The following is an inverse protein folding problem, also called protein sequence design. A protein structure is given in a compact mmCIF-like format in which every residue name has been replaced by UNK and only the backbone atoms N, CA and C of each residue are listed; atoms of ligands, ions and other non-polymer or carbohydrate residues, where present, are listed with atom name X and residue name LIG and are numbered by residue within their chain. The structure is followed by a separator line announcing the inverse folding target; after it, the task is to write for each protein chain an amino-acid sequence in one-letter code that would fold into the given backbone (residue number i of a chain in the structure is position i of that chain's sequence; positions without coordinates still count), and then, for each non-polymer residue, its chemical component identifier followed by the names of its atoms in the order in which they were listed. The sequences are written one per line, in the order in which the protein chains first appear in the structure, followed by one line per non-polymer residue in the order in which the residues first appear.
data_IF_984872456971
#
_entry.id   IF_984872456971
#
_cell.length_a   1.000
_cell.length_b   1.000
_cell.length_c   1.000
_cell.angle_alpha   90.00
_cell.angle_beta   90.00
_cell.angle_gamma   90.00
#
_symmetry.space_group_name_H-M   'P 1'
#
loop_
_entity.id
_entity.type
_entity.pdbx_description
1 polymer ?
#
# COMPACT_ATOMS: atom_id res chain seq x y z
N UNK A 1 2.92 10.06 55.01
CA UNK A 1 3.33 9.88 53.56
C UNK A 1 2.15 9.10 52.75
N UNK A 2 2.09 10.04 51.74
CA UNK A 2 0.99 9.82 50.89
C UNK A 2 1.28 8.59 49.88
N UNK A 3 0.57 7.51 49.76
CA UNK A 3 0.76 6.49 48.80
C UNK A 3 0.10 7.37 47.66
N UNK A 4 0.84 7.10 46.20
CA UNK A 4 0.48 7.34 44.67
C UNK A 4 -0.30 6.16 44.37
N UNK A 5 -1.54 6.22 44.25
CA UNK A 5 -2.66 5.39 43.84
C UNK A 5 -2.06 4.96 42.11
N UNK A 6 -1.61 3.44 42.03
CA UNK A 6 -1.32 2.53 41.19
C UNK A 6 -2.62 3.23 39.30
N UNK A 7 -2.39 4.27 39.20
CA UNK A 7 -3.83 4.32 38.17
C UNK A 7 -3.20 3.84 36.28
N UNK A 8 -2.43 2.54 36.70
CA UNK A 8 -1.35 2.75 35.53
C UNK A 8 -2.27 1.39 34.41
N UNK A 9 -3.31 0.50 35.04
CA UNK A 9 -3.86 -0.24 34.61
C UNK A 9 -4.94 -0.59 33.70
N UNK A 10 -5.49 1.08 33.61
CA UNK A 10 -6.76 1.12 32.81
C UNK A 10 -6.07 1.80 31.57
N UNK A 11 -5.10 2.36 31.37
CA UNK A 11 -4.82 3.18 30.06
C UNK A 11 -4.17 2.04 29.49
N UNK A 12 -3.84 1.01 29.72
CA UNK A 12 -2.90 -0.56 28.79
C UNK A 12 -3.95 -0.75 27.66
N UNK A 13 -5.16 -0.93 28.16
CA UNK A 13 -5.91 -1.90 26.71
C UNK A 13 -6.30 -0.69 26.18
N UNK A 14 -5.95 0.30 26.41
CA UNK A 14 -6.63 1.67 25.32
C UNK A 14 -5.58 1.99 24.19
N UNK A 15 -4.57 1.82 24.50
CA UNK A 15 -3.35 1.92 23.42
C UNK A 15 -2.24 0.64 23.13
N UNK A 16 -2.01 1.00 21.89
CA UNK A 16 -1.21 -0.21 20.96
C UNK A 16 -0.24 -0.10 20.04
N UNK A 17 0.99 0.21 20.21
CA UNK A 17 2.38 0.21 19.09
C UNK A 17 2.91 -0.78 19.45
N UNK A 18 3.88 -0.62 18.37
CA UNK A 18 4.42 -1.66 17.58
C UNK A 18 4.93 -1.70 15.73
N UNK A 19 6.04 -2.35 15.87
CA UNK A 19 6.96 -2.51 14.22
C UNK A 19 5.60 -3.89 13.80
N UNK A 20 5.84 -3.56 12.52
CA UNK A 20 5.07 -4.53 11.63
C UNK A 20 5.83 -4.91 10.62
N UNK A 21 5.95 -6.60 9.47
CA UNK A 21 6.39 -6.33 8.53
C UNK A 21 4.89 -7.40 7.78
N UNK A 22 4.75 -7.26 6.45
CA UNK A 22 3.99 -7.80 5.59
C UNK A 22 4.16 -7.84 4.09
N UNK A 23 3.64 -7.90 3.28
CA UNK A 23 3.09 -8.73 2.15
C UNK A 23 2.22 -7.78 1.28
N UNK A 24 2.64 -7.62 0.42
CA UNK A 24 1.61 -6.55 -0.66
C UNK A 24 1.45 -7.31 -1.86
N UNK A 25 0.69 -8.10 -2.53
CA UNK A 25 0.39 -7.93 -3.91
C UNK A 25 -0.48 -6.95 -4.50
N UNK A 26 -0.36 -6.36 -5.65
CA UNK A 26 -0.74 -5.16 -5.83
C UNK A 26 -0.94 -5.25 -8.14
N UNK A 27 -2.00 -5.05 -8.37
CA UNK A 27 -2.19 -4.95 -9.56
C UNK A 27 -2.66 -3.61 -10.30
N UNK A 28 -1.99 -3.00 -11.49
CA UNK A 28 -2.32 -2.24 -11.84
C UNK A 28 -3.61 -2.55 -12.99
N UNK A 29 -4.49 -1.92 -12.75
CA UNK A 29 -5.84 -2.00 -13.72
C UNK A 29 -5.33 -0.53 -14.99
N UNK A 30 -5.12 -1.01 -16.15
CA UNK A 30 -4.74 -0.16 -17.10
C UNK A 30 -6.03 -0.59 -18.18
N UNK A 31 -6.43 0.94 -18.45
CA UNK A 31 -7.77 0.65 -19.70
C UNK A 31 -7.15 0.64 -20.46
N UNK A 32 -6.02 -0.01 -21.04
CA UNK A 32 -5.75 0.32 -22.64
C UNK A 32 -5.93 -1.27 -22.62
N UNK A 33 -6.25 -2.33 -23.67
CA UNK A 33 -6.33 -4.02 -23.95
C UNK A 33 -4.69 -4.05 -24.44
N UNK A 34 -4.24 -3.28 -24.97
CA UNK A 34 -2.87 -3.91 -25.60
C UNK A 34 -1.44 -3.36 -24.84
N UNK A 35 -1.81 -3.35 -23.29
CA UNK A 35 -0.68 -2.99 -22.75
C UNK A 35 -0.77 -3.81 -20.97
N UNK A 36 0.04 -5.01 -21.01
CA UNK A 36 0.23 -5.53 -19.59
C UNK A 36 0.92 -4.76 -18.66
N UNK A 37 0.26 -5.01 -17.48
CA UNK A 37 0.93 -4.00 -16.33
C UNK A 37 0.96 -5.21 -15.44
N UNK A 38 1.92 -5.44 -15.04
CA UNK A 38 2.24 -6.36 -13.60
C UNK A 38 3.01 -5.71 -12.56
N UNK A 39 2.30 -5.72 -11.22
CA UNK A 39 3.27 -5.02 -9.99
C UNK A 39 4.31 -6.93 -9.84
N UNK A 40 5.19 -6.51 -9.36
CA UNK A 40 5.72 -7.83 -8.61
C UNK A 40 5.72 -7.52 -7.14
N UNK A 41 5.19 -8.40 -6.15
CA UNK A 41 4.83 -8.68 -5.14
C UNK A 41 6.46 -8.25 -3.68
N UNK A 42 5.67 -7.51 -2.94
CA UNK A 42 6.74 -6.52 -2.40
C UNK A 42 6.49 -6.41 -0.60
N UNK A 43 7.82 -6.56 -0.01
CA UNK A 43 7.78 -6.54 1.29
C UNK A 43 7.48 -4.89 1.82
N UNK A 44 7.08 -5.20 2.85
CA UNK A 44 6.13 -4.23 3.85
C UNK A 44 7.04 -4.13 5.18
N UNK A 45 7.66 -2.86 5.33
CA UNK A 45 8.31 -2.44 6.60
C UNK A 45 7.37 -1.63 7.60
N UNK A 46 6.91 -1.59 8.71
CA UNK A 46 6.41 -0.21 9.24
C UNK A 46 6.17 -0.02 10.00
N UNK A 47 5.22 0.97 11.04
CA UNK A 47 4.99 0.91 12.29
C UNK A 47 3.10 1.42 12.68
N UNK A 48 2.64 0.60 13.47
CA UNK A 48 1.45 1.39 13.79
C UNK A 48 1.36 1.95 15.01
N UNK A 49 0.41 2.36 15.33
CA UNK A 49 -0.34 3.35 16.59
C UNK A 49 -1.83 2.92 16.61
N UNK A 50 -2.43 2.11 17.96
CA UNK A 50 -3.73 1.76 18.12
C UNK A 50 -4.52 2.78 19.25
N UNK A 51 -5.32 3.54 18.80
CA UNK A 51 -6.17 4.10 20.35
C UNK A 51 -7.41 4.12 20.62
N UNK A 52 -8.00 3.12 21.35
CA UNK A 52 -9.23 3.40 21.86
C UNK A 52 -9.63 1.38 21.97
N UNK A 53 -10.89 1.51 22.27
CA UNK A 53 -10.72 0.06 23.04
C UNK A 53 -11.69 -0.75 21.93
N UNK A 54 -13.58 -0.63 21.65
CA UNK A 54 -14.03 -1.37 21.18
C UNK A 54 -13.65 -0.68 20.02
N UNK A 55 -14.22 0.60 19.69
CA UNK A 55 -13.71 1.50 18.37
C UNK A 55 -12.68 2.16 18.93
N UNK A 56 -11.50 1.99 17.49
CA UNK A 56 -10.34 2.60 17.93
C UNK A 56 -9.89 3.08 16.79
N UNK A 57 -8.93 4.42 16.37
CA UNK A 57 -8.32 4.56 15.78
C UNK A 57 -7.11 4.34 15.17
N UNK A 58 -6.34 3.94 13.64
CA UNK A 58 -5.10 2.84 13.84
C UNK A 58 -4.14 3.91 12.79
N UNK A 59 -3.34 4.56 12.97
CA UNK A 59 -2.60 5.65 12.13
C UNK A 59 -1.48 4.38 11.87
N UNK A 60 -0.85 4.63 10.33
CA UNK A 60 0.56 3.35 10.36
C UNK A 60 0.93 4.40 9.44
N UNK A 61 2.84 4.32 9.69
CA UNK A 61 3.66 4.57 8.51
C UNK A 61 4.53 3.36 8.19
N UNK A 62 4.34 2.66 6.52
CA UNK A 62 4.39 1.96 6.36
C UNK A 62 5.98 1.92 5.14
N UNK A 63 6.42 1.46 5.08
CA UNK A 63 7.56 1.80 3.76
C UNK A 63 7.53 0.33 2.76
N UNK A 64 7.94 0.91 1.38
CA UNK A 64 7.47 -0.15 0.59
C UNK A 64 8.24 -0.05 -0.56
N UNK A 65 8.66 -0.99 -0.55
CA UNK A 65 9.85 -0.89 -2.46
C UNK A 65 9.01 -1.76 -3.24
N UNK A 66 8.67 -1.40 -4.72
CA UNK A 66 7.53 -1.93 -5.20
C UNK A 66 7.83 -1.70 -7.05
N UNK A 67 7.78 -2.94 -7.66
CA UNK A 67 8.22 -2.69 -9.25
C UNK A 67 7.07 -3.05 -9.85
N UNK A 68 6.95 -2.57 -11.00
CA UNK A 68 6.28 -2.77 -12.31
C UNK A 68 6.86 -2.94 -13.23
N UNK A 69 6.70 -4.34 -14.25
CA UNK A 69 6.85 -4.35 -15.44
C UNK A 69 5.70 -4.25 -16.50
N UNK A 70 5.92 -3.34 -17.37
CA UNK A 70 5.02 -2.90 -18.10
C UNK A 70 5.21 -3.82 -20.03
N UNK A 71 4.35 -4.09 -20.45
CA UNK A 71 4.86 -4.92 -21.71
C UNK A 71 3.85 -4.91 -22.54
N UNK A 72 3.95 -4.53 -23.73
CA UNK A 72 2.94 -4.61 -25.06
C UNK A 72 4.26 -5.43 -25.95
N UNK A 73 3.67 -6.16 -26.72
CA UNK A 73 4.43 -7.09 -27.63
C UNK A 73 4.06 -6.33 -29.15
N UNK A 74 4.84 -6.73 -30.14
CA UNK A 74 4.98 -6.36 -31.34
C UNK A 74 3.89 -6.50 -32.30
N UNK A 75 3.54 -5.93 -32.70
CA UNK A 75 2.06 -6.11 -33.50
C UNK A 75 1.79 -5.26 -34.50
N UNK A 76 2.11 -5.68 -35.81
CA UNK A 76 2.50 -5.37 -37.13
C UNK A 76 3.69 -4.34 -36.74
N UNK A 77 2.96 -2.89 -37.26
CA UNK A 77 3.93 -1.48 -36.97
C UNK A 77 3.85 -1.37 -36.35
N UNK A 78 3.07 -1.35 -34.93
CA UNK A 78 3.14 -0.75 -33.71
C UNK A 78 4.48 -1.04 -32.75
N UNK A 79 5.41 -0.58 -32.25
CA UNK A 79 6.74 -0.45 -31.77
C UNK A 79 6.26 -1.21 -30.17
N UNK A 80 7.33 -2.61 -30.29
CA UNK A 80 7.10 -3.02 -28.64
C UNK A 80 7.29 -2.13 -27.39
N UNK A 81 6.86 -2.56 -26.77
CA UNK A 81 7.64 -1.97 -25.34
C UNK A 81 7.93 -2.94 -24.27
N UNK A 82 8.79 -2.57 -23.56
CA UNK A 82 9.15 -3.34 -22.57
C UNK A 82 10.40 -2.38 -21.37
N UNK A 83 9.34 -1.79 -19.76
CA UNK A 83 10.31 -0.88 -18.97
C UNK A 83 9.68 -1.51 -17.83
N UNK A 84 10.44 -1.40 -17.27
CA UNK A 84 10.67 -1.68 -15.89
C UNK A 84 10.68 -0.61 -14.77
N UNK A 85 9.91 -0.52 -14.23
CA UNK A 85 9.64 0.66 -13.18
C UNK A 85 9.78 0.33 -12.06
N UNK A 86 10.93 0.54 -11.03
CA UNK A 86 11.03 0.67 -9.64
C UNK A 86 10.41 1.47 -8.98
N UNK A 87 10.02 1.42 -7.66
CA UNK A 87 9.42 2.77 -6.81
C UNK A 87 9.52 2.48 -5.65
N UNK A 88 10.02 3.27 -4.91
CA UNK A 88 9.85 3.41 -3.49
C UNK A 88 8.43 3.91 -2.47
N UNK A 89 8.17 3.57 -1.64
CA UNK A 89 7.01 4.52 -1.19
C UNK A 89 6.85 4.45 0.38
N UNK A 90 7.02 5.86 0.88
CA UNK A 90 5.86 5.74 2.25
C UNK A 90 4.78 5.78 1.90
N UNK A 91 3.89 5.13 2.33
CA UNK A 91 2.12 5.03 2.49
C UNK A 91 1.82 4.85 4.21
N UNK A 92 0.82 5.81 4.15
CA UNK A 92 0.56 6.13 5.33
C UNK A 92 -0.83 6.06 5.43
N UNK A 93 -1.43 4.90 5.96
CA UNK A 93 -2.70 4.52 6.31
C UNK A 93 -3.51 5.41 7.50
N UNK A 94 -4.42 5.54 7.68
CA UNK A 94 -5.13 6.37 8.69
C UNK A 94 -6.50 5.07 8.91
N UNK A 95 -6.46 4.30 9.89
CA UNK A 95 -7.78 3.64 10.38
C UNK A 95 -8.43 3.91 10.99
N UNK A 96 -10.11 4.05 10.93
CA UNK A 96 -11.00 3.68 11.72
C UNK A 96 -11.18 1.98 12.25
N UNK A 97 -10.80 1.38 12.82
CA UNK A 97 -11.23 0.21 13.52
C UNK A 97 -12.57 -0.15 14.52
N UNK A 98 -12.87 -1.78 14.41
CA UNK A 98 -13.66 -2.24 15.50
C UNK A 98 -13.37 -3.34 16.02
N UNK A 99 -13.11 -3.67 16.99
CA UNK A 99 -12.92 -5.22 17.87
C UNK A 99 -14.72 -5.77 17.72
N UNK A 100 -14.55 -6.41 16.66
CA UNK A 100 -16.02 -7.63 16.61
C UNK A 100 -15.74 -9.01 17.68
N UNK A 101 -15.05 -9.02 18.10
CA UNK A 101 -14.63 -9.96 19.17
C UNK A 101 -13.66 -9.08 20.42
N UNK A 102 -14.05 -8.79 21.60
CA UNK A 102 -12.77 -8.01 22.41
C UNK A 102 -12.37 -8.75 23.43
N UNK A 103 -11.53 -10.20 23.18
CA UNK A 103 -10.85 -10.88 24.30
C UNK A 103 -10.33 -10.12 24.93
N UNK A 104 -9.61 -10.91 26.54
CA UNK A 104 -7.84 -10.65 26.94
C UNK A 104 -7.25 -10.81 26.16
N UNK A 105 -7.21 -12.08 25.73
CA UNK A 105 -5.75 -12.64 24.80
C UNK A 105 -5.96 -12.79 23.30
N UNK A 106 -7.62 -12.67 22.53
CA UNK A 106 -7.76 -12.75 21.64
C UNK A 106 -8.74 -11.94 21.38
N UNK A 107 -8.80 -10.81 19.97
CA UNK A 107 -9.32 -9.90 19.08
C UNK A 107 -9.66 -10.58 18.06
N UNK A 108 -10.90 -10.04 17.58
CA UNK A 108 -11.41 -9.80 15.79
C UNK A 108 -11.78 -8.44 15.62
N UNK A 109 -11.26 -7.85 14.71
CA UNK A 109 -11.02 -6.46 14.05
C UNK A 109 -11.97 -6.35 12.79
N UNK A 110 -12.04 -5.69 12.71
CA UNK A 110 -12.77 -4.76 11.40
C UNK A 110 -11.87 -3.46 10.99
N UNK A 111 -11.03 -2.87 10.02
CA UNK A 111 -10.71 -2.00 9.72
C UNK A 111 -10.97 -1.68 8.47
N UNK A 112 -11.25 0.21 8.12
CA UNK A 112 -11.26 0.79 6.88
C UNK A 112 -10.43 2.15 7.07
N UNK A 113 -10.01 2.85 5.81
CA UNK A 113 -9.54 3.66 6.15
C UNK A 113 -8.88 4.39 4.79
N UNK A 114 -8.67 5.63 4.43
CA UNK A 114 -7.87 6.42 3.72
C UNK A 114 -6.40 6.20 3.77
N UNK A 115 -5.88 6.53 2.94
CA UNK A 115 -4.28 6.29 2.47
C UNK A 115 -3.53 7.20 1.55
N UNK A 116 -2.43 7.63 2.23
CA UNK A 116 -1.35 8.28 1.04
C UNK A 116 -0.66 7.58 1.24
N UNK A 117 -0.17 7.85 -0.55
CA UNK A 117 0.88 6.66 -0.69
C UNK A 117 2.12 8.38 -1.74
N UNK A 118 2.84 8.52 -0.72
CA UNK A 118 4.24 8.68 -0.82
C UNK A 118 5.39 8.63 -2.08
N UNK A 119 5.42 8.65 -3.29
CA UNK A 119 6.90 8.34 -3.90
C UNK A 119 7.64 8.89 -3.93
N UNK A 120 8.83 8.86 -2.81
CA UNK A 120 10.12 8.91 -2.70
C UNK A 120 11.18 8.95 -3.45
N UNK A 121 11.05 7.74 -4.36
CA UNK A 121 12.30 7.44 -5.43
C UNK A 121 11.50 6.34 -6.40
N UNK A 122 12.23 7.03 -8.03
CA UNK A 122 11.44 6.35 -9.02
C UNK A 122 12.59 6.04 -9.78
N UNK A 123 12.60 4.96 -10.24
CA UNK A 123 13.53 4.13 -11.29
C UNK A 123 13.44 3.58 -12.24
N UNK A 124 13.37 3.99 -13.73
CA UNK A 124 13.11 3.47 -15.17
C UNK A 124 13.96 2.87 -15.76
N UNK A 125 13.79 1.21 -15.60
CA UNK A 125 14.91 1.19 -16.53
C UNK A 125 13.85 0.47 -18.03
N UNK A 126 14.52 0.74 -18.94
CA UNK A 126 14.63 0.36 -20.06
C UNK A 126 15.53 -0.40 -20.92
N UNK A 127 14.52 -1.44 -22.05
CA UNK A 127 15.49 -2.25 -22.81
C UNK A 127 15.81 -1.61 -23.79
N UNK A 128 16.69 -0.99 -24.04
CA UNK A 128 17.29 -0.36 -24.93
C UNK A 128 17.54 -0.85 -26.04
N UNK A 129 16.78 -1.60 -26.84
CA UNK A 129 16.90 -2.02 -28.40
C UNK A 129 16.52 -1.03 -29.50
N UNK A 130 17.09 -1.18 -30.42
CA UNK A 130 16.88 0.13 -31.51
C UNK A 130 15.09 0.13 -31.62
N UNK A 131 14.50 -1.42 -31.55
CA UNK A 131 13.00 -1.16 -31.67
C UNK A 131 12.28 -1.07 -30.57
N UNK A 132 12.75 -0.65 -29.39
CA UNK A 132 11.43 -0.56 -28.38
C UNK A 132 11.47 1.15 -28.46
N UNK A 133 9.81 1.70 -27.96
CA UNK A 133 9.63 2.84 -27.00
C UNK A 133 9.95 2.99 -25.77
N UNK A 134 10.08 4.00 -24.98
CA UNK A 134 9.84 4.15 -23.91
C UNK A 134 8.76 5.36 -23.37
N UNK A 135 7.51 5.21 -23.50
CA UNK A 135 6.56 5.37 -23.37
C UNK A 135 6.35 6.62 -21.94
N UNK A 136 7.00 5.78 -20.57
CA UNK A 136 6.67 6.35 -19.46
C UNK A 136 8.12 7.04 -19.25
N UNK A 137 7.89 8.25 -18.69
CA UNK A 137 9.28 8.96 -17.89
C UNK A 137 8.90 9.36 -16.11
N UNK A 138 9.66 9.68 -15.50
CA UNK A 138 9.44 9.73 -14.44
C UNK A 138 8.66 10.88 -13.71
N UNK A 139 8.90 11.75 -14.64
CA UNK A 139 7.75 13.36 -14.17
C UNK A 139 6.10 12.81 -14.58
N UNK A 140 5.66 11.32 -15.01
CA UNK A 140 4.32 11.04 -15.59
C UNK A 140 4.43 10.18 -14.47
N UNK A 141 4.79 9.87 -13.50
CA UNK A 141 4.38 8.97 -12.17
C UNK A 141 4.29 10.36 -10.95
N UNK A 142 2.91 10.33 -10.86
CA UNK A 142 2.14 10.98 -9.43
C UNK A 142 3.37 11.33 -8.43
N UNK A 143 4.02 11.82 -7.48
CA UNK A 143 4.66 12.19 -6.35
C UNK A 143 3.85 11.42 -5.08
N UNK A 144 2.37 12.00 -5.31
CA UNK A 144 1.65 11.82 -4.08
C UNK A 144 0.13 10.80 -4.64
N UNK A 145 -0.23 9.85 -4.45
CA UNK A 145 -1.23 9.12 -5.15
C UNK A 145 -1.78 8.82 -3.92
N UNK A 146 -3.59 8.52 -3.65
CA UNK A 146 -4.93 8.17 -2.97
C UNK A 146 -4.92 6.95 -3.14
N UNK A 147 -5.46 6.46 -1.81
CA UNK A 147 -6.11 4.83 -1.82
C UNK A 147 -6.87 4.96 -0.49
N UNK A 148 -7.85 3.58 -1.03
CA UNK A 148 -8.34 3.11 0.34
C UNK A 148 -8.26 1.94 0.85
N UNK A 149 -8.01 1.25 1.99
CA UNK A 149 -7.80 0.23 2.62
C UNK A 149 -8.95 -0.41 3.21
N UNK A 150 -9.94 -1.73 3.26
CA UNK A 150 -10.60 -2.25 3.89
C UNK A 150 -10.06 -3.47 4.76
N UNK A 151 -10.81 -3.71 5.70
CA UNK A 151 -9.86 -5.62 5.61
C UNK A 151 -10.44 -5.69 7.28
N UNK A 152 -9.47 -6.95 7.65
CA UNK A 152 -10.12 -7.78 9.24
C UNK A 152 -8.29 -7.84 9.93
N UNK A 153 -8.15 -7.97 10.84
CA UNK A 153 -7.27 -8.42 11.88
C UNK A 153 -7.36 -9.12 12.84
N UNK A 154 -6.36 -10.05 13.54
CA UNK A 154 -6.82 -10.62 14.46
C UNK A 154 -5.70 -10.23 15.11
N UNK A 155 -6.01 -10.28 16.78
CA UNK A 155 -4.72 -10.00 17.77
C UNK A 155 -4.87 -11.44 18.45
N UNK A 156 -3.31 -11.96 18.94
CA UNK A 156 -3.24 -13.27 19.82
C UNK A 156 -2.02 -12.70 20.49
N UNK A 157 -2.53 -12.58 22.32
CA UNK A 157 -1.57 -11.84 22.93
C UNK A 157 -0.81 -10.77 22.12
N UNK A 158 0.42 -10.74 22.43
CA UNK A 158 0.82 -9.17 21.50
C UNK A 158 1.42 -9.39 20.17
N UNK A 159 1.06 -10.72 19.18
CA UNK A 159 0.69 -10.08 18.02
C UNK A 159 -0.56 -10.13 17.20
N UNK A 160 -0.25 -9.53 15.88
CA UNK A 160 -1.65 -8.54 15.16
C UNK A 160 -1.09 -9.40 13.97
N UNK A 161 -1.89 -9.92 13.34
CA UNK A 161 -2.13 -10.05 12.10
C UNK A 161 -3.54 -9.76 11.01
N UNK A 162 -3.10 -9.21 10.40
CA UNK A 162 -3.72 -7.76 9.30
C UNK A 162 -4.18 -8.59 8.01
N UNK A 163 -5.23 -8.48 7.81
CA UNK A 163 -5.57 -8.30 5.49
C UNK A 163 -6.35 -7.62 5.12
N UNK A 164 -5.72 -7.07 4.72
CA UNK A 164 -6.49 -5.53 4.02
C UNK A 164 -6.55 -5.72 2.47
N UNK A 165 -8.05 -4.96 1.93
CA UNK A 165 -7.79 -4.86 0.71
C UNK A 165 -7.83 -3.49 0.11
N UNK A 166 -6.50 -2.93 -0.98
CA UNK A 166 -6.64 -1.97 -1.07
C UNK A 166 -7.52 -1.65 -2.78
N UNK A 167 -7.66 -0.77 -2.75
CA UNK A 167 -8.38 0.23 -3.13
C UNK A 167 -7.92 1.49 -3.93
N UNK A 168 -7.49 1.78 -5.37
CA UNK A 168 -6.76 2.72 -5.76
C UNK A 168 -8.16 3.97 -5.99
N UNK A 169 -7.73 5.32 -5.55
CA UNK A 169 -8.87 6.34 -5.82
C UNK A 169 -7.85 7.37 -7.23
N UNK A 170 -6.80 7.50 -6.60
CA UNK A 170 -6.28 8.05 -7.70
C UNK A 170 -5.09 7.66 -8.66
N UNK A 171 -4.81 8.18 -9.85
CA UNK A 171 -4.28 6.97 -10.86
C UNK A 171 -2.52 7.34 -10.35
N UNK A 172 -2.12 6.47 -10.64
CA UNK A 172 -0.33 6.21 -9.89
C UNK A 172 0.60 7.00 -11.14
N UNK A 173 0.11 6.79 -12.72
CA UNK A 173 0.71 7.17 -13.76
C UNK A 173 -0.02 8.27 -14.50
N UNK A 174 0.53 9.65 -14.68
CA UNK A 174 -0.43 10.39 -15.30
C UNK A 174 -0.78 10.36 -16.57
N UNK A 175 -1.49 11.47 -17.24
CA UNK A 175 -1.68 11.11 -19.04
C UNK A 175 0.16 11.07 -19.75
N UNK A 176 -0.07 10.20 -20.47
CA UNK A 176 1.30 9.82 -21.18
C UNK A 176 1.28 9.86 -22.69
N UNK A 177 2.26 10.74 -23.19
CA UNK A 177 2.28 10.64 -24.93
C UNK A 177 3.09 9.63 -25.31
N UNK A 178 2.12 9.09 -26.25
CA UNK A 178 2.28 7.43 -26.85
C UNK A 178 2.31 8.26 -28.26
N UNK A 179 3.43 8.07 -29.19
CA UNK A 179 3.68 8.46 -30.45
C UNK A 179 2.81 9.85 -30.79
N UNK A 180 3.00 10.85 -30.07
CA UNK A 180 1.93 12.53 -30.35
C UNK A 180 0.59 11.88 -30.06
N UNK A 181 0.24 11.10 -29.39
CA UNK A 181 -0.93 10.58 -28.98
C UNK A 181 -1.09 10.39 -27.48
N UNK A 182 -1.80 11.61 -26.56
CA UNK A 182 -2.09 11.71 -25.28
C UNK A 182 -3.40 10.31 -24.78
N UNK A 183 -2.72 9.75 -24.45
CA UNK A 183 -3.20 8.16 -24.15
C UNK A 183 -3.32 8.26 -21.91
N UNK A 184 -4.60 8.37 -21.95
CA UNK A 184 -4.97 8.00 -20.67
C UNK A 184 -4.81 7.36 -19.76
N UNK A 185 -3.82 7.11 -19.20
CA UNK A 185 -3.54 6.21 -17.85
C UNK A 185 -4.39 5.87 -16.76
N UNK A 186 -5.34 5.66 -16.79
CA UNK A 186 -6.32 5.95 -15.75
C UNK A 186 -5.44 4.42 -14.63
N UNK A 187 -4.46 4.63 -14.18
CA UNK A 187 -3.68 3.48 -13.90
C UNK A 187 -4.12 3.40 -12.27
N UNK A 188 -4.97 2.76 -11.68
CA UNK A 188 -5.78 2.67 -10.17
C UNK A 188 -4.77 1.25 -10.13
N UNK A 189 -4.31 1.23 -8.76
CA UNK A 189 -3.87 0.58 -8.29
C UNK A 189 -4.90 -0.91 -7.29
N UNK A 190 -4.88 -2.35 -7.28
CA UNK A 190 -6.11 -2.71 -6.19
C UNK A 190 -4.73 -4.08 -5.69
N UNK A 191 -5.34 -4.56 -4.58
CA UNK A 191 -4.58 -5.84 -4.18
C UNK A 191 -5.34 -6.02 -3.06
N UNK A 192 -3.83 -6.91 -2.33
CA UNK A 192 -4.17 -7.42 -1.04
C UNK A 192 -2.99 -6.98 -0.21
N UNK A 193 -3.26 -6.45 1.04
CA UNK A 193 -2.13 -6.60 2.19
C UNK A 193 -2.52 -7.32 3.28
N UNK A 194 -1.29 -8.19 3.31
CA UNK A 194 -1.34 -9.11 4.85
C UNK A 194 0.20 -8.48 5.59
N UNK A 195 -0.23 -8.31 6.82
CA UNK A 195 0.55 -7.40 7.28
C UNK A 195 0.74 -8.59 9.52
N UNK A 196 2.00 -8.71 9.75
CA UNK A 196 2.58 -9.39 10.97
C UNK A 196 2.86 -7.92 11.71
N UNK A 197 2.18 -8.03 12.52
CA UNK A 197 2.74 -6.99 14.12
C UNK A 197 3.17 -7.36 15.39
N UNK A 198 4.06 -6.72 15.88
CA UNK A 198 3.94 -7.13 17.46
C UNK A 198 3.57 -5.82 18.05
N UNK A 199 2.55 -6.04 19.17
CA UNK A 199 2.39 -4.99 19.96
C UNK A 199 3.53 -4.98 21.73
N UNK A 200 4.09 -3.55 21.27
CA UNK A 200 4.92 -3.33 22.21
C UNK A 200 4.44 -2.92 23.56
N UNK A 201 2.85 -2.74 23.43
CA UNK A 201 2.72 -1.82 24.62
C UNK A 201 0.83 -1.90 24.70
#
# INVERSE_FOLDING_TARGET
MPTLPLMSATYAQNFAFGPKVGYISETLSVKQDDISASLNDKLILGVFMRVGNGVYVQPEVNYIASGAVFRRPQEGSVNPIEQEVYLQKIQIPFFIGAKLINGRNFNLRATMGPTANIVVDKTIESRATSNYITPIKEADINDIYWGFQLGGGIDIASVTLDVQYIIGLSSIIGDVEIEGNPVLFDSKNQGFVVTLGLKLF
#
